data_IF_304480790183
#
_entry.id   IF_304480790183
#
_cell.length_a   1.000
_cell.length_b   1.000
_cell.length_c   1.000
_cell.angle_alpha   90.00
_cell.angle_beta   90.00
_cell.angle_gamma   90.00
#
_symmetry.space_group_name_H-M   'P 1'
#
loop_
_entity.id
_entity.type
_entity.pdbx_description
1 polymer ?
#
# COMPACT_ATOMS: atom_id res chain seq x y z
N UNK A 1 28.38 -23.77 -6.96
CA UNK A 1 28.00 -23.21 -5.81
C UNK A 1 27.61 -22.00 -5.20
N UNK A 2 26.78 -21.89 -4.84
CA UNK A 2 25.82 -21.48 -4.58
C UNK A 2 25.78 -20.28 -3.46
N UNK A 3 26.73 -19.18 -3.09
CA UNK A 3 26.77 -18.80 -1.89
C UNK A 3 25.14 -18.67 -1.48
N UNK A 4 25.03 -18.84 -0.38
CA UNK A 4 23.51 -18.52 0.50
C UNK A 4 23.79 -16.83 0.87
N UNK A 5 23.40 -16.04 0.50
CA UNK A 5 23.10 -14.81 0.65
C UNK A 5 22.37 -14.92 1.99
N UNK A 6 22.33 -14.81 3.24
CA UNK A 6 21.82 -15.09 4.40
C UNK A 6 21.32 -13.97 5.00
N UNK A 7 20.09 -13.13 4.47
CA UNK A 7 19.54 -11.78 4.63
C UNK A 7 19.11 -12.55 6.64
N UNK A 8 20.30 -11.46 7.02
CA UNK A 8 19.78 -11.41 8.61
C UNK A 8 18.94 -10.43 9.07
N UNK A 9 17.64 -10.73 8.76
CA UNK A 9 16.26 -10.11 9.21
C UNK A 9 16.29 -9.69 10.80
N UNK A 10 17.57 -10.22 11.53
CA UNK A 10 17.34 -9.57 13.11
C UNK A 10 17.58 -8.50 13.43
N UNK A 11 17.99 -7.47 11.93
CA UNK A 11 18.02 -5.91 12.26
C UNK A 11 16.44 -5.63 12.14
N UNK A 12 15.77 -5.78 11.63
CA UNK A 12 13.96 -4.93 11.52
C UNK A 12 13.45 -5.10 13.32
N UNK A 13 14.50 -5.62 14.51
CA UNK A 13 13.92 -6.00 15.40
C UNK A 13 13.21 -4.44 16.11
N UNK A 14 12.48 -3.58 16.19
CA UNK A 14 12.02 -2.77 16.90
C UNK A 14 12.66 -1.46 16.47
N UNK A 15 12.57 -0.96 15.41
CA UNK A 15 13.10 0.90 15.27
C UNK A 15 12.24 1.58 15.77
N UNK A 16 12.35 2.59 16.48
CA UNK A 16 11.68 3.58 17.33
C UNK A 16 11.10 4.26 16.23
N UNK A 17 10.06 5.07 16.13
CA UNK A 17 9.50 6.15 15.95
C UNK A 17 10.45 7.63 15.43
N UNK A 18 11.31 6.64 14.02
CA UNK A 18 11.68 8.26 13.86
C UNK A 18 10.87 9.00 13.05
N UNK A 19 10.66 10.75 13.45
CA UNK A 19 9.42 11.15 13.19
C UNK A 19 10.19 11.70 11.63
N UNK A 20 10.64 11.16 10.95
CA UNK A 20 11.54 12.03 9.44
C UNK A 20 11.08 10.77 8.54
N UNK A 21 10.80 11.34 7.45
CA UNK A 21 10.52 10.26 6.44
C UNK A 21 12.00 9.31 5.76
N UNK A 22 11.12 8.33 5.71
CA UNK A 22 12.44 7.58 4.25
C UNK A 22 12.66 8.70 3.12
N UNK A 23 13.86 8.44 2.58
CA UNK A 23 14.74 9.45 1.62
C UNK A 23 14.27 9.10 0.47
N UNK A 24 14.51 9.82 -0.59
CA UNK A 24 14.68 8.98 -1.73
C UNK A 24 15.35 7.72 -2.03
N UNK A 25 16.87 8.52 -1.58
CA UNK A 25 17.61 7.36 -1.86
C UNK A 25 17.74 6.57 -1.23
N UNK A 26 16.98 6.32 0.37
CA UNK A 26 16.85 4.99 0.71
C UNK A 26 15.22 4.26 0.56
N UNK A 27 14.67 5.09 -0.32
CA UNK A 27 13.49 4.28 -0.82
C UNK A 27 13.86 3.73 -2.55
N UNK A 28 14.95 3.94 -3.48
CA UNK A 28 15.56 3.30 -3.96
C UNK A 28 16.34 1.77 -3.25
N UNK A 29 17.20 2.21 -2.52
CA UNK A 29 17.59 0.95 -2.01
C UNK A 29 16.46 -0.29 -1.74
N UNK A 30 15.29 0.63 -0.55
CA UNK A 30 14.07 -0.48 -0.34
C UNK A 30 13.44 -1.51 -1.30
N UNK A 31 13.63 -0.39 -2.71
CA UNK A 31 12.78 -0.92 -3.96
C UNK A 31 13.73 -2.07 -4.80
N UNK A 32 15.17 -1.72 -4.90
CA UNK A 32 16.33 -2.80 -5.14
C UNK A 32 15.90 -3.87 -4.44
N UNK A 33 16.32 -3.69 -3.35
CA UNK A 33 15.60 -5.29 -2.03
C UNK A 33 14.77 -5.68 -1.82
N UNK A 34 13.80 -4.90 -2.85
CA UNK A 34 12.17 -5.73 -2.74
C UNK A 34 12.26 -6.72 -4.15
N UNK A 35 12.76 -6.24 -5.38
CA UNK A 35 13.23 -6.63 -6.63
C UNK A 35 14.35 -8.15 -6.34
N UNK A 36 15.25 -8.23 -5.29
CA UNK A 36 16.03 -9.32 -4.95
C UNK A 36 15.25 -9.90 -4.66
N UNK A 37 14.30 -9.87 -3.40
CA UNK A 37 13.25 -10.78 -3.00
C UNK A 37 12.70 -11.39 -3.75
N UNK A 38 12.13 -10.59 -5.06
CA UNK A 38 11.62 -12.12 -5.87
C UNK A 38 12.16 -12.77 -6.44
N UNK A 39 13.42 -12.22 -6.67
CA UNK A 39 14.83 -13.45 -7.51
C UNK A 39 14.78 -14.76 -6.97
N UNK A 40 14.50 -15.49 -6.25
CA UNK A 40 14.35 -17.00 -5.90
C UNK A 40 13.01 -17.40 -5.98
N UNK A 41 12.33 -16.63 -6.12
CA UNK A 41 10.89 -17.46 -7.11
C UNK A 41 10.53 -17.37 -8.63
N UNK A 42 12.00 -16.67 -9.25
CA UNK A 42 11.69 -16.26 -11.14
C UNK A 42 10.29 -15.99 -11.10
N UNK A 43 9.95 -14.96 -10.43
CA UNK A 43 8.76 -13.71 -10.99
C UNK A 43 9.09 -13.57 -12.34
N UNK A 44 8.57 -13.92 -13.28
CA UNK A 44 8.42 -13.11 -14.91
C UNK A 44 8.03 -11.55 -15.07
N UNK A 45 8.84 -10.81 -14.14
CA UNK A 45 8.73 -9.68 -14.23
C UNK A 45 8.63 -9.30 -16.10
N UNK A 46 7.36 -8.28 -16.38
CA UNK A 46 7.77 -7.54 -17.62
C UNK A 46 8.36 -6.68 -17.54
N UNK A 47 9.18 -6.06 -18.28
CA UNK A 47 10.39 -5.04 -18.07
C UNK A 47 10.18 -4.19 -17.08
N UNK A 48 10.89 -4.01 -15.80
CA UNK A 48 10.66 -2.92 -14.79
C UNK A 48 11.64 -2.00 -15.11
N UNK A 49 11.33 -0.60 -14.61
CA UNK A 49 12.08 0.55 -14.33
C UNK A 49 12.89 0.46 -13.18
N UNK A 50 13.80 0.51 -13.33
CA UNK A 50 14.86 0.34 -12.25
C UNK A 50 14.37 0.95 -11.10
N UNK A 51 14.09 2.71 -11.35
CA UNK A 51 13.87 3.00 -10.29
C UNK A 51 12.30 3.19 -9.55
N UNK A 52 12.16 3.67 -8.99
CA UNK A 52 10.45 3.59 -7.92
C UNK A 52 10.26 5.92 -8.10
N UNK A 53 9.38 5.43 -8.57
CA UNK A 53 8.59 7.08 -8.48
C UNK A 53 8.35 7.34 -7.46
N UNK A 54 7.67 8.84 -7.04
CA UNK A 54 6.73 9.69 -5.67
C UNK A 54 6.11 10.30 -6.76
N UNK A 55 4.69 9.74 -6.76
CA UNK A 55 3.33 10.97 -7.36
C UNK A 55 2.59 11.10 -5.88
N UNK A 56 1.39 11.74 -6.45
CA UNK A 56 0.05 12.71 -5.65
C UNK A 56 -0.89 11.03 -6.07
N UNK A 57 -1.09 10.44 -5.14
CA UNK A 57 -1.90 9.20 -5.18
C UNK A 57 -2.91 9.29 -4.09
N UNK A 58 -4.51 8.66 -4.63
CA UNK A 58 -5.06 8.42 -3.10
C UNK A 58 -4.63 7.00 -2.49
N UNK A 59 -4.16 6.36 -3.03
CA UNK A 59 -3.48 4.51 -3.27
C UNK A 59 -2.13 5.18 -2.37
N UNK A 60 -1.41 3.83 -1.71
CA UNK A 60 -0.28 3.99 -0.61
C UNK A 60 0.87 4.22 -2.02
N UNK A 61 1.11 3.07 -3.11
CA UNK A 61 1.62 2.79 -4.36
C UNK A 61 0.39 2.12 -5.46
N UNK A 62 1.20 2.70 -6.66
CA UNK A 62 0.78 1.92 -8.18
C UNK A 62 1.45 1.14 -9.06
N UNK A 63 1.42 -0.14 -9.32
CA UNK A 63 2.22 -0.17 -10.48
C UNK A 63 1.05 0.36 -12.14
N UNK A 64 2.15 0.85 -12.87
CA UNK A 64 1.99 1.42 -14.19
C UNK A 64 2.23 0.40 -15.48
N UNK A 65 1.11 0.13 -15.53
CA UNK A 65 1.50 -0.58 -17.01
C UNK A 65 1.40 0.04 -18.52
N UNK A 66 3.02 -0.11 -18.94
CA UNK A 66 2.85 0.97 -20.29
C UNK A 66 3.26 0.03 -21.60
N UNK A 67 2.96 0.29 -22.59
CA UNK A 67 2.70 -0.72 -23.99
C UNK A 67 3.00 0.65 -25.08
N UNK A 68 4.46 0.23 -25.67
CA UNK A 68 4.93 1.03 -26.63
C UNK A 68 5.54 -0.13 -27.36
N UNK A 69 4.70 -0.03 -28.89
CA UNK A 69 5.33 -0.85 -30.13
C UNK A 69 5.63 -1.86 -29.48
N UNK A 70 4.46 -2.77 -28.91
CA UNK A 70 4.60 -4.06 -28.60
C UNK A 70 5.39 -4.21 -27.48
N UNK A 71 6.07 -3.76 -27.13
CA UNK A 71 7.04 -3.96 -25.57
C UNK A 71 6.25 -3.56 -24.60
N UNK A 72 5.99 -4.09 -23.29
CA UNK A 72 5.62 -3.84 -22.06
C UNK A 72 6.60 -3.45 -21.07
N UNK A 73 6.49 -2.61 -20.02
CA UNK A 73 7.23 -1.90 -19.52
C UNK A 73 6.26 -1.12 -18.16
N UNK A 74 6.98 -1.37 -17.25
CA UNK A 74 6.27 -1.23 -16.15
C UNK A 74 6.95 -0.62 -15.14
N UNK A 75 6.19 0.26 -14.24
CA UNK A 75 6.73 1.70 -13.52
C UNK A 75 6.17 1.23 -12.18
N UNK A 76 7.07 1.30 -10.59
CA UNK A 76 6.34 1.60 -9.55
C UNK A 76 6.22 2.83 -9.48
N UNK A 77 5.38 3.61 -8.90
CA UNK A 77 5.14 4.64 -8.35
C UNK A 77 4.93 4.53 -6.85
N UNK A 78 5.09 5.40 -5.79
CA UNK A 78 4.27 5.39 -4.08
C UNK A 78 3.78 6.74 -3.94
N UNK A 79 2.86 6.94 -3.05
CA UNK A 79 2.72 8.15 -2.35
C UNK A 79 3.55 8.43 -1.57
N UNK A 80 3.72 10.24 -1.11
CA UNK A 80 4.88 10.44 -0.40
C UNK A 80 4.02 10.52 0.72
N UNK A 81 3.03 9.60 1.63
CA UNK A 81 2.69 9.40 2.98
C UNK A 81 3.37 7.76 2.99
N UNK A 82 3.51 7.20 2.15
CA UNK A 82 4.40 6.01 2.43
C UNK A 82 5.40 6.35 3.12
N UNK A 83 6.02 7.04 2.89
CA UNK A 83 7.83 7.59 2.87
C UNK A 83 7.75 7.84 4.66
N UNK A 84 6.35 8.05 5.61
CA UNK A 84 6.49 8.14 6.80
C UNK A 84 5.45 7.33 7.50
N UNK A 85 5.60 5.87 6.65
CA UNK A 85 5.65 4.60 7.23
C UNK A 85 7.20 3.48 7.54
N UNK A 86 7.03 2.91 8.40
CA UNK A 86 8.22 1.84 8.33
C UNK A 86 8.84 1.15 7.68
N UNK A 87 9.75 1.43 7.53
CA UNK A 87 11.05 0.42 6.43
C UNK A 87 9.87 -0.82 5.44
N UNK A 88 9.48 -1.66 6.64
CA UNK A 88 8.82 -2.88 6.37
C UNK A 88 7.56 -2.56 5.79
N UNK A 89 6.70 -1.78 6.05
CA UNK A 89 5.56 -1.13 5.52
C UNK A 89 5.89 -0.88 4.49
N UNK A 90 7.11 0.24 4.26
CA UNK A 90 7.51 0.49 2.61
C UNK A 90 7.53 -0.43 1.31
N UNK A 91 8.49 -1.95 2.25
CA UNK A 91 8.87 -3.01 1.51
C UNK A 91 7.35 -3.78 1.14
N UNK A 92 6.53 -3.84 2.22
CA UNK A 92 5.12 -4.80 1.56
C UNK A 92 4.46 -4.25 0.66
N UNK A 93 4.50 -2.73 0.82
CA UNK A 93 3.59 -2.10 -0.47
C UNK A 93 4.37 -2.33 -1.34
N UNK A 94 5.54 -2.13 -2.05
CA UNK A 94 6.17 -1.99 -2.85
C UNK A 94 6.57 -3.92 -3.68
N UNK A 95 6.73 -5.04 -2.63
CA UNK A 95 6.06 -6.34 -3.16
C UNK A 95 4.34 -6.56 -3.62
N UNK A 96 3.72 -5.55 -3.02
CA UNK A 96 2.48 -5.84 -3.43
C UNK A 96 2.46 -5.10 -4.87
N UNK A 97 2.76 -4.33 -5.42
CA UNK A 97 3.03 -3.35 -6.39
C UNK A 97 3.84 -4.37 -7.70
N UNK A 98 5.08 -5.14 -6.89
CA UNK A 98 6.01 -6.00 -7.90
C UNK A 98 4.82 -7.64 -8.37
N UNK A 99 4.53 -7.80 -7.43
CA UNK A 99 3.18 -9.22 -7.80
C UNK A 99 2.48 -8.84 -8.76
N UNK A 100 1.87 -6.92 -9.11
CA UNK A 100 1.16 -6.67 -10.36
C UNK A 100 2.41 -6.61 -11.35
N UNK A 101 3.88 -6.62 -11.72
CA UNK A 101 4.63 -6.09 -12.46
C UNK A 101 4.68 -7.75 -13.15
N UNK A 102 4.03 -8.41 -13.52
CA UNK A 102 3.75 -9.42 -14.23
C UNK A 102 2.66 -9.44 -14.94
N UNK A 103 2.59 -10.47 -16.64
CA UNK A 103 1.46 -10.72 -17.49
C UNK A 103 0.15 -11.24 -16.41
N UNK A 104 -0.80 -10.91 -16.47
CA UNK A 104 -1.64 -11.36 -15.56
C UNK A 104 -2.21 -11.43 -14.44
N UNK A 105 -1.25 -10.65 -14.19
CA UNK A 105 -1.37 -10.03 -12.52
C UNK A 105 -2.02 -9.09 -12.23
N UNK A 106 -2.48 -8.13 -13.26
CA UNK A 106 -2.98 -6.76 -13.16
C UNK A 106 -4.49 -6.68 -11.96
N UNK A 107 -5.03 -8.38 -11.81
CA UNK A 107 -6.02 -7.87 -10.75
C UNK A 107 -5.34 -8.85 -9.50
N UNK A 108 -6.16 -9.02 -8.10
CA UNK A 108 -5.47 -10.14 -7.29
C UNK A 108 -6.31 -11.32 -7.53
N UNK A 109 -5.88 -11.81 -8.75
CA UNK A 109 -6.37 -12.98 -8.91
C UNK A 109 -5.47 -13.96 -8.39
N UNK A 110 -5.47 -15.30 -8.22
CA UNK A 110 -4.80 -16.57 -8.35
C UNK A 110 -3.13 -16.46 -8.65
N UNK A 111 -3.23 -15.96 -8.90
CA UNK A 111 -1.70 -15.68 -9.17
C UNK A 111 -0.83 -15.22 -8.95
N UNK A 112 -1.75 -13.92 -8.54
CA UNK A 112 -1.25 -12.90 -7.82
C UNK A 112 -1.07 -12.93 -6.33
N UNK A 113 -2.38 -13.52 -5.67
CA UNK A 113 -2.35 -14.37 -4.43
C UNK A 113 -1.51 -15.43 -3.72
N UNK A 114 -0.46 -16.08 -5.13
CA UNK A 114 -0.02 -17.41 -4.79
C UNK A 114 1.48 -16.44 -4.62
N UNK A 115 1.80 -15.33 -5.13
CA UNK A 115 3.13 -14.97 -5.36
C UNK A 115 3.10 -14.40 -3.37
N UNK A 116 1.95 -13.20 -3.54
CA UNK A 116 1.71 -12.80 -2.02
C UNK A 116 2.17 -13.72 -0.89
N UNK A 117 1.81 -15.14 -0.87
CA UNK A 117 1.70 -16.18 -0.19
C UNK A 117 3.56 -16.55 -0.09
N UNK A 118 3.39 -16.63 -1.53
CA UNK A 118 5.19 -17.42 -1.27
C UNK A 118 6.32 -15.93 -0.53
N UNK A 119 5.88 -15.20 -0.80
CA UNK A 119 6.74 -13.66 0.05
C UNK A 119 6.44 -13.41 1.27
N UNK A 120 4.97 -13.76 1.66
CA UNK A 120 4.68 -14.01 3.09
C UNK A 120 5.26 -15.37 3.41
N UNK A 121 5.41 -16.28 3.07
CA UNK A 121 5.43 -17.17 3.77
C UNK A 121 7.00 -17.39 3.90
N UNK A 122 8.09 -16.80 2.91
CA UNK A 122 9.44 -16.76 3.49
C UNK A 122 10.13 -15.89 4.20
N UNK A 123 9.68 -14.51 3.65
CA UNK A 123 9.86 -13.18 4.35
C UNK A 123 9.59 -12.80 5.94
N UNK A 124 8.26 -13.48 5.95
CA UNK A 124 7.35 -13.38 7.19
C UNK A 124 6.63 -11.91 7.17
N UNK A 125 6.75 -11.34 5.66
CA UNK A 125 5.17 -10.29 5.50
C UNK A 125 3.46 -10.42 5.50
N UNK A 126 3.11 -9.18 5.40
CA UNK A 126 1.73 -9.40 5.55
C UNK A 126 1.12 -8.69 4.08
N UNK A 127 1.95 -9.34 3.49
CA UNK A 127 1.29 -8.78 1.66
C UNK A 127 -0.32 -9.35 1.38
N UNK A 128 -0.99 -8.29 1.52
CA UNK A 128 -2.65 -8.45 1.05
C UNK A 128 -3.20 -7.90 0.26
N UNK A 129 -4.71 -8.73 -0.47
CA UNK A 129 -4.92 -7.92 -1.42
C UNK A 129 -5.62 -6.47 -1.43
N UNK A 130 -5.99 -5.85 -0.01
CA UNK A 130 -6.41 -4.54 0.64
C UNK A 130 -6.08 -4.41 1.75
N UNK A 131 -5.12 -2.98 1.88
CA UNK A 131 -4.58 -3.04 3.36
C UNK A 131 -5.44 -1.61 3.78
N UNK A 132 -5.51 -1.50 5.29
CA UNK A 132 -6.45 -0.52 5.63
C UNK A 132 -5.21 0.47 6.08
N UNK A 133 -5.48 2.14 6.73
CA UNK A 133 -4.61 2.44 6.94
C UNK A 133 -3.76 2.08 8.30
N UNK A 134 -4.84 1.42 9.29
CA UNK A 134 -3.91 0.57 10.46
C UNK A 134 -2.85 -0.35 10.17
N UNK A 135 -3.00 -1.19 8.81
CA UNK A 135 -2.17 -1.76 8.64
C UNK A 135 -1.04 -1.38 7.78
N UNK A 136 -1.06 0.07 7.98
CA UNK A 136 -0.04 0.84 7.98
C UNK A 136 0.65 1.59 8.74
N UNK A 137 0.13 1.15 10.00
CA UNK A 137 0.44 2.33 11.68
C UNK A 137 -0.20 3.33 11.36
N UNK A 138 -0.68 3.92 10.74
CA UNK A 138 -1.50 5.47 10.69
C UNK A 138 -2.64 5.31 11.76
N UNK A 139 -2.41 6.43 12.56
CA UNK A 139 -3.82 7.09 13.44
C UNK A 139 -5.08 7.18 12.24
N UNK A 140 -5.90 7.38 12.89
CA UNK A 140 -7.22 7.76 11.59
C UNK A 140 -7.52 9.23 11.49
N UNK A 141 -6.42 9.87 12.14
CA UNK A 141 -6.30 11.64 11.76
C UNK A 141 -5.43 11.54 10.55
N UNK A 142 -4.07 10.83 10.90
CA UNK A 142 -3.30 10.48 9.80
C UNK A 142 -3.66 10.22 8.24
N UNK A 143 -4.27 9.42 8.64
CA UNK A 143 -5.23 8.89 7.21
C UNK A 143 -6.30 9.67 6.62
N UNK A 144 -7.26 10.43 7.35
CA UNK A 144 -7.51 11.64 6.99
C UNK A 144 -7.28 12.54 6.71
N UNK A 145 -6.48 12.84 6.77
CA UNK A 145 -5.39 14.07 6.25
C UNK A 145 -5.82 14.77 5.09
N UNK A 146 -6.28 15.86 5.16
CA UNK A 146 -6.66 16.74 4.05
C UNK A 146 -8.25 16.30 3.29
N UNK A 147 -8.81 15.90 3.78
CA UNK A 147 -10.27 14.75 3.85
C UNK A 147 -11.22 16.26 4.48
N UNK A 148 -12.01 16.43 3.58
CA UNK A 148 -12.81 17.79 3.51
C UNK A 148 -14.50 17.59 4.38
N UNK A 149 -14.95 16.00 3.97
CA UNK A 149 -16.34 15.36 4.51
C UNK A 149 -16.04 14.20 5.43
N UNK A 150 -16.46 13.97 6.31
CA UNK A 150 -15.93 13.03 7.17
C UNK A 150 -16.77 12.41 7.59
N UNK A 151 -17.42 11.06 7.79
CA UNK A 151 -18.70 10.73 8.93
C UNK A 151 -18.24 9.04 8.98
N UNK A 152 -18.47 8.74 9.90
CA UNK A 152 -18.99 7.46 10.63
C UNK A 152 -19.98 6.66 10.39
N UNK A 153 -19.81 5.40 10.69
CA UNK A 153 -20.97 4.49 10.72
C UNK A 153 -21.43 4.09 12.25
N UNK A 154 -22.39 4.81 12.62
CA UNK A 154 -23.44 4.66 13.40
C UNK A 154 -23.16 3.47 14.42
N UNK A 155 -23.57 2.24 13.78
CA UNK A 155 -23.03 0.64 14.69
C UNK A 155 -21.67 0.31 14.83
N UNK A 156 -21.37 0.15 13.42
CA UNK A 156 -19.96 -0.25 13.67
C UNK A 156 -18.95 0.30 13.56
N UNK A 157 -18.63 1.83 13.69
CA UNK A 157 -17.66 2.92 14.01
C UNK A 157 -16.93 3.39 12.41
N UNK A 158 -17.21 2.44 11.58
CA UNK A 158 -16.31 2.83 10.50
C UNK A 158 -16.14 3.79 9.88
N UNK A 159 -14.92 4.82 10.24
CA UNK A 159 -15.10 6.25 9.35
C UNK A 159 -14.59 6.12 7.43
N UNK A 160 -15.46 6.97 7.22
CA UNK A 160 -14.59 7.42 5.72
C UNK A 160 -14.89 8.72 5.26
N UNK A 161 -14.14 9.29 3.89
CA UNK A 161 -13.84 10.67 4.28
C UNK A 161 -14.00 10.70 2.37
N UNK A 162 -14.69 11.70 1.94
CA UNK A 162 -14.40 12.83 0.72
C UNK A 162 -13.10 13.55 0.84
N UNK A 163 -12.59 14.05 -0.41
CA UNK A 163 -11.87 15.34 -0.84
C UNK A 163 -12.60 15.91 -1.45
N UNK A 164 -13.65 15.66 -1.77
CA UNK A 164 -14.64 16.60 -3.06
C UNK A 164 -15.90 16.41 -2.23
N UNK A 165 -16.94 17.00 -3.09
CA UNK A 165 -18.61 16.95 -2.31
C UNK A 165 -19.42 15.83 -3.33
N UNK A 166 -19.16 14.31 -3.32
CA UNK A 166 -19.35 13.48 -3.88
C UNK A 166 -20.85 13.51 -3.83
N UNK A 167 -21.93 12.10 -4.48
CA UNK A 167 -23.58 12.22 -4.37
C UNK A 167 -23.67 11.60 -2.87
N UNK A 168 -22.90 10.74 -2.18
CA UNK A 168 -22.58 10.48 -1.09
C UNK A 168 -22.84 11.63 -0.19
N UNK A 169 -22.03 12.83 0.00
CA UNK A 169 -21.44 13.70 0.68
C UNK A 169 -23.02 14.70 0.21
N UNK A 170 -23.91 14.63 -0.72
CA UNK A 170 -24.72 15.55 -0.88
C UNK A 170 -25.85 14.29 -0.25
N UNK A 171 -26.28 13.60 0.05
CA UNK A 171 -26.93 12.81 0.21
C UNK A 171 -26.56 11.66 1.14
N UNK A 172 -26.13 11.51 2.43
CA UNK A 172 -25.42 10.45 3.15
C UNK A 172 -26.57 9.36 3.51
N UNK A 173 -27.90 9.65 3.95
CA UNK A 173 -28.74 8.49 4.75
C UNK A 173 -29.26 8.04 3.40
N UNK A 174 -28.74 8.15 2.27
CA UNK A 174 -29.46 7.48 0.62
C UNK A 174 -28.54 5.89 0.75
N UNK A 175 -27.37 5.84 1.44
CA UNK A 175 -26.26 4.77 1.63
C UNK A 175 -26.40 4.27 3.15
N UNK A 176 -25.57 2.64 2.78
CA UNK A 176 -25.47 2.05 4.15
C UNK A 176 -24.22 1.72 4.04
N UNK A 177 -23.63 1.11 5.41
CA UNK A 177 -22.13 0.66 5.30
C UNK A 177 -22.70 -0.28 5.01
N UNK A 178 -21.12 -0.48 3.94
CA UNK A 178 -20.96 -1.61 2.84
C UNK A 178 -20.37 -3.29 4.21
N UNK A 179 -20.05 -2.56 5.75
CA UNK A 179 -19.47 -3.63 6.24
C UNK A 179 -20.84 -4.50 7.18
N UNK A 180 -21.50 -3.61 7.65
CA UNK A 180 -22.72 -3.95 9.01
C UNK A 180 -24.36 -3.31 8.24
N UNK A 181 -24.34 -2.70 7.09
CA UNK A 181 -25.57 -2.48 6.71
C UNK A 181 -26.02 -1.18 7.64
N UNK A 182 -25.44 -0.29 8.82
CA UNK A 182 -26.05 0.86 9.39
C UNK A 182 -25.78 1.96 8.37
N UNK A 183 -26.63 2.53 9.47
CA UNK A 183 -26.24 4.43 9.06
C UNK A 183 -24.97 5.46 9.19
N UNK A 184 -25.01 6.16 8.32
CA UNK A 184 -23.76 7.14 8.55
C UNK A 184 -23.96 8.63 9.01
N UNK A 185 -23.43 8.89 9.86
CA UNK A 185 -23.57 10.62 10.21
C UNK A 185 -22.31 11.57 10.12
N UNK A 186 -22.16 12.41 9.79
CA UNK A 186 -21.19 13.35 9.71
C UNK A 186 -20.67 13.74 10.66
N UNK A 187 -19.19 13.41 10.39
CA UNK A 187 -18.02 14.21 11.62
C UNK A 187 -16.98 15.13 11.47
N UNK A 188 -16.25 15.85 12.21
CA UNK A 188 -15.38 16.80 12.11
C UNK A 188 -13.69 16.02 12.31
N UNK A 189 -12.98 16.44 11.98
CA UNK A 189 -11.61 15.84 12.28
C UNK A 189 -11.63 16.01 13.68
N UNK A 190 -11.85 16.21 14.77
CA UNK A 190 -12.01 16.55 15.93
C UNK A 190 -12.77 15.45 16.83
N UNK A 191 -13.27 14.93 15.75
CA UNK A 191 -14.12 13.22 16.30
C UNK A 191 -13.33 12.20 15.74
N UNK A 192 -12.10 12.18 14.69
CA UNK A 192 -11.31 11.10 14.51
C UNK A 192 -10.20 10.56 15.77
N UNK A 193 -10.48 9.48 15.85
CA UNK A 193 -9.55 8.75 17.01
C UNK A 193 -7.88 9.50 17.12
N UNK A 194 -7.50 9.70 17.88
CA UNK A 194 -6.02 9.97 17.98
C UNK A 194 -5.92 8.56 19.07
N UNK A 195 -4.70 8.15 19.48
CA UNK A 195 -4.12 6.51 19.64
C UNK A 195 -4.56 6.67 21.02
#
# INVERSE_FOLDING_TARGET
MYEQLVFNFSDFAETSSSSEPCSFEKLQELFKESKEMCEPFAFPFEEIADEVGIEEMSGWAVCHHHRHNGIFSNKISVSKRLLYCDERIIIETLLHELCHATEGCHNHGEVWKARANLLNQKYGFHITTRSSYKDKGLTEKEAFAGYKYLFRCKECKNAIGYKRKTNFVKNPSRYKCARCGGKFEQISQDDLKEV
#
